data_IF_850235230912
#
_entry.id   IF_850235230912
#
_cell.length_a   1.000
_cell.length_b   1.000
_cell.length_c   1.000
_cell.angle_alpha   90.00
_cell.angle_beta   90.00
_cell.angle_gamma   90.00
#
_symmetry.space_group_name_H-M   'P 1'
#
loop_
_entity.id
_entity.type
_entity.pdbx_description
1 polymer ?
#
# COMPACT_ATOMS: atom_id res chain seq x y z
N UNK A 1 -17.39 14.48 12.20
CA UNK A 1 -16.55 14.17 12.25
C UNK A 1 -15.30 14.87 11.97
N UNK A 2 -14.80 14.88 11.07
CA UNK A 2 -13.93 15.68 10.23
C UNK A 2 -13.37 16.86 10.98
N UNK A 3 -13.68 17.84 11.05
CA UNK A 3 -14.19 18.90 12.09
C UNK A 3 -13.76 19.07 13.42
N UNK A 4 -14.14 17.87 14.09
CA UNK A 4 -13.89 17.01 15.76
C UNK A 4 -12.77 16.73 15.68
N UNK A 5 -12.03 16.06 14.75
CA UNK A 5 -11.07 15.38 14.81
C UNK A 5 -9.95 16.52 14.34
N UNK A 6 -10.13 17.41 13.67
CA UNK A 6 -8.88 18.28 13.26
C UNK A 6 -9.28 19.22 14.64
N UNK A 7 -10.02 19.42 15.28
CA UNK A 7 -9.98 20.46 16.42
C UNK A 7 -9.37 19.48 17.38
N UNK A 8 -9.35 18.40 17.70
CA UNK A 8 -8.56 17.98 18.76
C UNK A 8 -6.99 18.03 18.51
N UNK A 9 -6.52 18.25 17.52
CA UNK A 9 -4.90 18.60 16.99
C UNK A 9 -4.97 17.01 16.29
N UNK A 10 -5.43 16.44 15.73
CA UNK A 10 -4.90 15.34 15.01
C UNK A 10 -4.50 15.77 13.47
N UNK A 11 -3.33 15.31 13.29
CA UNK A 11 -2.95 15.43 11.83
C UNK A 11 -3.45 14.13 10.80
N UNK A 12 -4.86 14.95 9.93
CA UNK A 12 -5.14 13.91 9.30
C UNK A 12 -4.71 13.87 8.31
N UNK A 13 -4.69 12.31 7.26
CA UNK A 13 -4.51 12.00 6.03
C UNK A 13 -5.64 11.95 5.73
N UNK A 14 -6.14 12.60 4.17
CA UNK A 14 -7.57 11.92 3.96
C UNK A 14 -7.21 10.97 2.54
N UNK A 15 -7.97 10.07 2.42
CA UNK A 15 -8.19 9.08 0.99
C UNK A 15 -9.08 9.43 0.12
N UNK A 16 -9.21 9.43 -1.05
CA UNK A 16 -10.42 9.75 -1.66
C UNK A 16 -9.82 9.06 -3.04
N UNK A 17 -11.22 8.79 -3.86
CA UNK A 17 -11.03 8.80 -5.29
C UNK A 17 -10.80 9.88 -6.24
N UNK A 18 -11.48 10.90 -5.47
CA UNK A 18 -12.03 12.19 -5.87
C UNK A 18 -13.18 12.93 -6.99
N UNK A 19 -13.74 11.47 -6.66
CA UNK A 19 -14.97 11.38 -8.32
C UNK A 19 -16.08 12.78 -7.29
N UNK A 20 -16.09 12.91 -5.88
CA UNK A 20 -17.17 13.74 -5.77
C UNK A 20 -16.86 14.82 -4.63
N UNK A 21 -15.75 15.30 -5.35
CA UNK A 21 -15.76 16.82 -4.40
C UNK A 21 -16.21 18.24 -4.87
N UNK A 22 -17.44 18.25 -4.12
CA UNK A 22 -17.84 19.88 -4.00
C UNK A 22 -17.77 21.13 -3.20
N UNK A 23 -18.61 21.72 -4.13
CA UNK A 23 -17.82 23.62 -3.11
C UNK A 23 -18.12 23.33 -1.48
N UNK A 24 -19.19 22.62 -0.94
CA UNK A 24 -18.49 22.48 0.14
C UNK A 24 -17.74 21.49 0.37
N UNK A 25 -17.65 20.74 0.59
CA UNK A 25 -16.57 19.47 0.59
C UNK A 25 -15.10 20.50 0.60
N UNK A 26 -14.70 21.27 -0.40
CA UNK A 26 -13.48 22.54 -0.36
C UNK A 26 -13.59 23.55 0.10
N UNK A 27 -14.85 23.88 0.96
CA UNK A 27 -14.90 24.91 2.14
C UNK A 27 -14.43 24.61 3.24
N UNK A 28 -15.29 22.98 3.65
CA UNK A 28 -14.48 22.58 5.11
C UNK A 28 -13.02 22.31 4.85
N UNK A 29 -12.51 22.19 3.17
CA UNK A 29 -11.10 21.53 3.94
C UNK A 29 -10.30 22.62 3.99
N UNK A 30 -10.56 23.87 2.72
CA UNK A 30 -10.04 25.47 2.87
C UNK A 30 -9.96 25.39 4.65
N UNK A 31 -11.02 25.14 5.12
CA UNK A 31 -11.01 26.01 6.49
C UNK A 31 -10.38 24.52 7.37
N UNK A 32 -10.35 23.40 7.37
CA UNK A 32 -9.83 22.76 8.23
C UNK A 32 -8.80 21.55 7.33
N UNK A 33 -7.53 22.48 7.04
CA UNK A 33 -6.62 21.65 5.65
C UNK A 33 -6.16 20.25 6.13
N UNK A 34 -6.50 19.15 5.11
CA UNK A 34 -5.65 17.96 6.05
C UNK A 34 -4.33 18.43 5.89
N UNK A 35 -3.30 17.35 6.14
CA UNK A 35 -2.22 17.57 6.52
C UNK A 35 -1.71 16.93 5.12
N UNK A 36 -2.08 15.67 4.63
CA UNK A 36 -1.98 14.81 3.10
C UNK A 36 -3.40 14.48 2.80
N UNK A 37 -3.45 14.03 1.61
CA UNK A 37 -4.35 13.73 0.60
C UNK A 37 -3.79 12.74 -0.57
N UNK A 38 -4.31 11.57 -0.17
CA UNK A 38 -3.78 10.55 -1.05
C UNK A 38 -5.11 10.29 -2.44
N UNK A 39 -4.76 10.80 -3.45
CA UNK A 39 -6.28 10.37 -4.52
C UNK A 39 -5.78 9.28 -4.98
N UNK A 40 -6.95 8.41 -5.60
CA UNK A 40 -6.83 6.89 -6.08
C UNK A 40 -6.80 7.27 -7.63
N UNK A 41 -6.16 6.60 -8.02
CA UNK A 41 -6.37 6.69 -9.44
C UNK A 41 -6.16 5.26 -10.40
N UNK A 42 -6.50 5.20 -10.97
CA UNK A 42 -6.71 3.74 -11.37
C UNK A 42 -6.65 3.59 -13.03
N UNK A 43 -6.32 4.54 -14.04
CA UNK A 43 -5.66 4.14 -14.70
C UNK A 43 -5.03 5.56 -15.55
N UNK A 44 -4.85 5.72 -17.18
CA UNK A 44 -4.48 7.27 -17.47
C UNK A 44 -5.47 7.59 -18.98
N UNK A 45 -6.79 6.40 -18.83
CA UNK A 45 -7.82 6.97 -19.77
C UNK A 45 -9.19 6.49 -19.12
N UNK A 46 -10.20 6.89 -19.89
CA UNK A 46 -11.72 6.51 -19.46
C UNK A 46 -11.94 5.16 -20.40
N UNK A 47 -10.89 4.25 -21.00
CA UNK A 47 -10.98 3.14 -21.21
C UNK A 47 -10.32 2.10 -20.30
N UNK A 48 -9.60 3.08 -19.52
CA UNK A 48 -8.81 1.83 -18.43
C UNK A 48 -10.08 1.49 -17.03
N UNK A 49 -10.00 3.09 -16.90
CA UNK A 49 -11.43 2.88 -16.03
C UNK A 49 -12.56 2.49 -16.23
N UNK A 50 -12.90 2.37 -16.78
CA UNK A 50 -14.20 1.27 -17.39
C UNK A 50 -13.68 -0.17 -16.92
N UNK A 51 -12.57 -0.67 -17.74
CA UNK A 51 -11.95 -2.07 -17.23
C UNK A 51 -12.13 -2.20 -15.59
N UNK A 52 -11.10 -1.31 -15.03
CA UNK A 52 -10.74 -1.74 -14.04
C UNK A 52 -11.98 -1.18 -12.35
N UNK A 53 -12.82 -0.09 -12.45
CA UNK A 53 -14.24 -0.01 -11.87
C UNK A 53 -15.36 0.22 -12.49
N UNK A 54 -15.51 -0.39 -13.84
CA UNK A 54 -16.70 -0.48 -14.29
C UNK A 54 -17.56 0.84 -14.52
N UNK A 55 -16.41 1.87 -14.80
CA UNK A 55 -17.07 3.41 -14.73
C UNK A 55 -15.99 4.45 -15.68
N UNK A 56 -16.79 4.48 -16.88
CA UNK A 56 -15.53 5.08 -17.67
C UNK A 56 -15.45 6.61 -17.36
N UNK A 57 -16.68 7.38 -17.17
CA UNK A 57 -17.03 8.56 -16.49
C UNK A 57 -16.56 8.80 -15.28
N UNK A 58 -15.43 7.79 -14.60
CA UNK A 58 -15.28 8.87 -13.14
C UNK A 58 -13.79 9.11 -13.56
N UNK A 59 -13.38 8.81 -15.09
CA UNK A 59 -12.12 9.29 -14.99
C UNK A 59 -11.64 10.87 -15.31
N UNK A 60 -12.77 11.44 -15.79
CA UNK A 60 -12.94 13.17 -15.97
C UNK A 60 -13.60 13.73 -14.76
N UNK A 61 -14.30 12.91 -13.40
CA UNK A 61 -14.79 13.45 -12.55
C UNK A 61 -13.32 13.62 -11.77
N UNK A 62 -12.77 12.77 -11.78
CA UNK A 62 -11.38 12.08 -10.48
C UNK A 62 -10.77 13.61 -11.24
N UNK A 63 -10.53 13.82 -12.55
CA UNK A 63 -9.14 14.61 -12.94
C UNK A 63 -9.32 16.14 -12.51
N UNK A 64 -11.40 16.49 -12.67
CA UNK A 64 -11.49 18.11 -11.77
C UNK A 64 -11.78 17.64 -10.43
N UNK A 65 -12.15 16.40 -10.10
CA UNK A 65 -11.72 17.26 -8.75
C UNK A 65 -10.74 16.70 -7.82
N UNK A 66 -9.48 16.21 -8.65
CA UNK A 66 -7.75 16.14 -8.61
C UNK A 66 -7.84 18.24 -8.34
N UNK A 67 -8.04 18.54 -9.54
CA UNK A 67 -7.39 19.64 -9.89
C UNK A 67 -7.97 20.82 -8.53
N UNK A 68 -9.26 20.58 -8.06
CA UNK A 68 -9.60 21.58 -6.65
C UNK A 68 -8.62 20.99 -6.11
N UNK A 69 -8.54 19.33 -5.49
CA UNK A 69 -7.72 19.67 -3.93
C UNK A 69 -6.78 19.75 -4.16
N UNK A 70 -5.85 19.67 -5.80
CA UNK A 70 -4.51 20.03 -5.59
C UNK A 70 -4.11 21.80 -4.88
N UNK A 71 -5.18 22.77 -5.09
CA UNK A 71 -4.92 23.70 -4.52
C UNK A 71 -5.16 24.16 -3.09
N UNK A 72 -5.24 22.84 -2.52
CA UNK A 72 -5.33 22.97 -0.88
C UNK A 72 -3.44 23.16 -0.43
N UNK A 73 -3.41 23.69 0.59
CA UNK A 73 -1.63 23.54 1.07
C UNK A 73 -1.09 22.34 1.26
N UNK A 74 -1.84 21.51 1.34
CA UNK A 74 -1.92 19.85 1.87
C UNK A 74 -0.80 19.28 0.74
N UNK A 75 -0.02 18.28 1.26
CA UNK A 75 0.80 17.43 0.79
C UNK A 75 -0.04 16.46 -0.10
N UNK A 76 -0.38 16.61 -1.58
CA UNK A 76 -0.92 16.02 -2.41
C UNK A 76 -0.37 14.75 -3.17
N UNK A 77 -0.33 13.43 -3.10
CA UNK A 77 0.55 12.00 -3.67
C UNK A 77 -0.97 11.65 -4.04
N UNK A 78 -0.37 10.79 -5.54
CA UNK A 78 -1.67 10.01 -6.39
C UNK A 78 -1.23 8.95 -5.85
N UNK A 79 -2.33 8.02 -5.96
CA UNK A 79 -1.98 6.56 -5.73
C UNK A 79 -2.51 4.96 -6.21
N UNK A 80 -2.11 4.49 -6.98
CA UNK A 80 -2.43 3.41 -7.72
C UNK A 80 -1.99 1.92 -7.29
N UNK A 81 -3.18 1.04 -7.73
CA UNK A 81 -3.00 -0.28 -7.71
C UNK A 81 -2.79 -0.87 -8.95
N UNK A 82 -1.69 -1.39 -9.71
CA UNK A 82 -1.05 -2.30 -10.51
C UNK A 82 -1.89 -3.38 -10.65
N UNK A 83 -2.27 -3.59 -11.45
CA UNK A 83 -3.41 -4.99 -11.75
C UNK A 83 -3.05 -5.10 -13.19
N UNK A 84 -3.81 -6.79 -13.39
CA UNK A 84 -3.55 -6.36 -15.19
C UNK A 84 -4.67 -5.47 -16.10
N UNK A 85 -5.03 -5.22 -15.80
CA UNK A 85 -6.09 -4.21 -16.63
C UNK A 85 -5.60 -3.06 -16.91
N UNK A 86 -4.52 -2.39 -15.67
CA UNK A 86 -4.09 -1.27 -16.16
C UNK A 86 -2.67 -1.29 -16.12
N UNK A 87 -1.64 -2.49 -16.25
CA UNK A 87 -0.15 -2.43 -16.24
C UNK A 87 -0.42 -1.76 -16.82
N UNK A 88 -0.07 -1.63 -18.53
CA UNK A 88 -0.02 -1.02 -19.51
C UNK A 88 0.13 0.46 -19.37
N UNK A 89 -0.64 1.26 -18.51
CA UNK A 89 -1.12 2.75 -18.23
C UNK A 89 0.22 2.99 -16.74
N UNK A 90 1.24 1.86 -16.27
CA UNK A 90 1.90 2.30 -15.16
C UNK A 90 2.77 3.35 -15.47
N UNK A 91 3.65 3.56 -16.91
CA UNK A 91 4.18 4.75 -16.86
C UNK A 91 3.09 6.08 -17.48
N UNK A 92 1.91 5.83 -17.79
CA UNK A 92 1.47 6.77 -18.69
C UNK A 92 0.47 7.34 -17.30
N UNK A 93 0.38 6.61 -15.90
CA UNK A 93 -0.27 7.41 -14.91
C UNK A 93 0.69 8.43 -14.83
N UNK A 94 1.94 8.41 -14.35
CA UNK A 94 3.07 9.48 -14.02
C UNK A 94 2.93 10.40 -15.12
N UNK A 95 3.25 10.32 -16.17
CA UNK A 95 3.18 10.85 -17.29
C UNK A 95 1.64 11.83 -16.85
N UNK A 96 0.79 11.31 -16.65
CA UNK A 96 -0.91 12.16 -17.03
C UNK A 96 -0.77 12.88 -15.21
N UNK A 97 -0.08 12.41 -13.80
CA UNK A 97 -0.01 13.38 -13.01
C UNK A 97 0.53 14.26 -13.28
N UNK A 98 2.10 13.88 -13.70
CA UNK A 98 3.21 15.54 -14.31
C UNK A 98 2.20 16.31 -15.04
N UNK A 99 1.73 15.71 -16.23
CA UNK A 99 1.34 16.86 -17.24
C UNK A 99 -0.10 17.58 -16.52
N UNK A 100 -1.17 16.98 -15.69
CA UNK A 100 -1.88 17.74 -15.24
C UNK A 100 -1.91 18.62 -13.90
N UNK A 101 -1.20 18.44 -13.27
CA UNK A 101 -1.12 18.71 -11.78
C UNK A 101 0.70 19.09 -11.38
N UNK A 102 1.26 18.57 -12.28
CA UNK A 102 2.88 19.31 -11.96
C UNK A 102 3.45 18.67 -11.74
N UNK A 103 5.32 18.46 -11.68
CA UNK A 103 5.83 17.53 -10.78
C UNK A 103 6.37 17.33 -9.08
N UNK A 104 5.95 18.29 -8.78
CA UNK A 104 5.44 18.18 -7.03
C UNK A 104 4.59 17.19 -7.09
N UNK A 105 3.50 16.43 -7.45
CA UNK A 105 2.92 15.54 -7.06
C UNK A 105 3.28 14.08 -7.02
N UNK A 106 3.77 13.52 -6.31
CA UNK A 106 4.19 11.86 -6.59
C UNK A 106 2.77 11.12 -7.08
N UNK A 107 3.48 9.62 -7.70
CA UNK A 107 2.72 8.66 -8.17
C UNK A 107 3.62 7.48 -7.28
N UNK A 108 2.21 7.23 -6.13
CA UNK A 108 2.77 5.79 -5.42
C UNK A 108 2.06 4.45 -6.12
N UNK A 109 2.79 3.69 -6.64
CA UNK A 109 2.29 2.88 -7.19
C UNK A 109 2.54 1.26 -6.38
N UNK A 110 1.12 0.49 -6.40
CA UNK A 110 1.41 -0.86 -5.46
C UNK A 110 0.96 -1.57 -6.40
N UNK A 111 1.54 -2.75 -5.43
CA UNK A 111 1.58 -4.28 -6.82
C UNK A 111 0.45 -5.54 -6.05
N UNK A 112 0.90 -5.17 -4.85
CA UNK A 112 0.47 -6.48 -3.85
C UNK A 112 -1.37 -6.31 -3.83
N UNK A 113 -1.92 -7.48 -4.43
CA UNK A 113 -3.36 -7.40 -4.51
C UNK A 113 -3.34 -8.71 -3.74
N UNK A 114 -4.17 -8.97 -2.47
CA UNK A 114 -4.41 -9.44 -1.42
C UNK A 114 -6.04 -9.80 -1.85
N UNK A 115 -6.35 -11.14 -1.18
CA UNK A 115 -7.87 -11.40 -0.99
C UNK A 115 -8.58 -11.07 -0.23
N UNK A 116 -9.99 -10.16 -0.37
CA UNK A 116 -10.30 -9.47 0.53
C UNK A 116 -10.85 -10.01 1.88
N UNK A 117 -10.45 -9.47 3.07
CA UNK A 117 -10.91 -9.56 4.14
C UNK A 117 -12.31 -8.98 4.65
N UNK A 118 -13.17 -8.45 3.63
CA UNK A 118 -14.53 -7.99 3.71
C UNK A 118 -14.81 -7.57 2.87
N UNK A 119 -16.14 -7.39 2.55
CA UNK A 119 -16.51 -6.85 1.29
C UNK A 119 -16.93 -8.46 -0.02
N UNK A 120 -17.07 -7.83 -0.82
CA UNK A 120 -17.29 -8.65 -2.05
C UNK A 120 -16.25 -9.73 -1.91
N UNK A 121 -16.97 -10.87 -1.86
CA UNK A 121 -15.40 -11.83 -2.46
C UNK A 121 -15.39 -11.66 -4.12
N UNK A 122 -14.18 -11.25 -4.00
CA UNK A 122 -13.88 -11.47 -5.94
C UNK A 122 -12.77 -12.70 -6.11
N UNK A 123 -12.50 -12.68 -7.30
CA UNK A 123 -11.21 -13.76 -7.36
C UNK A 123 -10.09 -12.61 -8.13
N UNK A 124 -9.43 -12.60 -6.94
CA UNK A 124 -8.15 -11.82 -7.06
C UNK A 124 -7.39 -12.64 -8.18
N UNK A 125 -7.10 -13.72 -8.38
CA UNK A 125 -6.66 -14.61 -9.52
C UNK A 125 -6.81 -13.88 -10.59
N UNK A 126 -8.15 -13.35 -11.04
CA UNK A 126 -8.28 -12.27 -12.27
C UNK A 126 -7.90 -11.23 -12.74
N UNK A 127 -7.10 -10.33 -11.50
CA UNK A 127 -6.70 -8.77 -11.36
C UNK A 127 -5.11 -9.04 -11.26
N UNK A 128 -4.73 -9.93 -10.30
CA UNK A 128 -3.60 -9.89 -9.93
C UNK A 128 -2.51 -9.95 -11.55
N UNK A 129 -1.56 -9.24 -11.12
CA UNK A 129 -0.35 -9.76 -12.25
C UNK A 129 0.29 -11.36 -11.53
N UNK A 130 0.37 -11.64 -13.33
CA UNK A 130 1.77 -12.64 -12.69
C UNK A 130 3.06 -11.97 -11.82
N UNK A 131 3.57 -13.42 -11.54
CA UNK A 131 4.78 -13.19 -10.61
C UNK A 131 6.21 -12.59 -12.05
N UNK A 132 5.57 -12.76 -13.07
CA UNK A 132 6.64 -12.30 -13.93
C UNK A 132 6.71 -10.99 -14.30
N UNK A 133 5.15 -10.41 -14.19
CA UNK A 133 4.79 -9.16 -14.57
C UNK A 133 5.42 -8.46 -13.52
N UNK A 134 5.00 -8.60 -12.25
CA UNK A 134 5.00 -7.92 -11.24
C UNK A 134 6.84 -8.08 -10.20
N UNK A 135 7.89 -8.62 -10.84
CA UNK A 135 8.70 -9.01 -10.71
C UNK A 135 9.49 -8.05 -11.77
N UNK A 136 9.05 -7.99 -12.62
CA UNK A 136 9.82 -7.18 -14.35
C UNK A 136 9.07 -5.46 -13.44
N UNK A 137 7.85 -5.65 -13.45
CA UNK A 137 7.30 -3.86 -13.15
C UNK A 137 8.62 -3.68 -11.86
N UNK A 138 8.85 -4.10 -11.14
CA UNK A 138 9.47 -3.75 -9.54
C UNK A 138 10.69 -3.22 -9.74
N UNK A 139 11.64 -4.23 -10.69
CA UNK A 139 13.10 -3.74 -11.52
C UNK A 139 13.09 -2.59 -12.33
N UNK A 140 12.01 -2.75 -13.47
CA UNK A 140 12.18 -1.53 -13.87
C UNK A 140 12.21 -0.01 -13.39
N UNK A 141 11.04 -0.10 -12.55
CA UNK A 141 11.29 1.10 -11.35
C UNK A 141 12.24 1.24 -10.71
N UNK A 142 12.56 0.64 -10.27
CA UNK A 142 13.92 0.36 -9.34
C UNK A 142 15.38 1.05 -10.47
N UNK A 143 15.47 0.45 -11.56
CA UNK A 143 16.32 1.02 -12.73
C UNK A 143 15.89 2.65 -13.05
N UNK A 144 14.44 2.43 -13.16
CA UNK A 144 13.89 4.43 -13.47
C UNK A 144 14.31 5.43 -12.31
N UNK A 145 14.32 4.85 -11.13
CA UNK A 145 14.91 5.45 -10.01
C UNK A 145 16.39 5.63 -9.73
N UNK A 146 16.77 4.64 -10.27
CA UNK A 146 18.51 4.90 -10.49
C UNK A 146 19.09 6.01 -11.32
N UNK A 147 17.82 5.73 -12.30
CA UNK A 147 18.85 6.03 -13.91
C UNK A 147 18.49 8.25 -13.63
N UNK A 148 17.28 8.32 -12.74
CA UNK A 148 16.81 9.57 -12.48
C UNK A 148 18.08 10.01 -11.55
N UNK A 149 18.77 9.20 -10.28
CA UNK A 149 19.11 9.65 -9.51
C UNK A 149 20.97 9.88 -9.52
N UNK A 150 21.36 9.37 -10.58
CA UNK A 150 22.64 8.25 -11.19
C UNK A 150 23.06 9.82 -12.05
N UNK A 151 21.79 10.05 -13.19
CA UNK A 151 22.26 11.22 -14.33
C UNK A 151 22.86 10.36 -15.76
N UNK A 152 23.89 10.55 -16.01
CA UNK A 152 24.76 10.45 -17.46
C UNK A 152 25.76 9.09 -16.82
N UNK A 153 26.62 8.76 -15.44
CA UNK A 153 26.70 7.66 -14.85
C UNK A 153 26.21 6.73 -14.89
N UNK A 154 24.78 6.44 -15.03
CA UNK A 154 23.98 5.60 -14.93
C UNK A 154 24.53 4.45 -15.94
N UNK A 155 25.10 2.92 -15.54
CA UNK A 155 25.20 2.12 -16.08
C UNK A 155 24.65 0.49 -15.50
N UNK A 156 24.22 -0.06 -16.56
CA UNK A 156 22.85 -0.99 -15.98
C UNK A 156 23.32 -2.49 -14.93
N UNK A 157 24.66 -2.46 -15.45
CA UNK A 157 25.71 -3.62 -15.32
C UNK A 157 25.72 -2.93 -13.21
N UNK A 158 26.15 -1.75 -13.18
CA UNK A 158 26.20 -1.14 -11.52
C UNK A 158 24.80 -1.51 -10.78
N UNK A 159 23.96 -1.51 -11.57
CA UNK A 159 22.41 -1.68 -11.18
C UNK A 159 22.99 -3.33 -10.27
N UNK A 160 23.16 -3.95 -11.35
CA UNK A 160 23.33 -5.52 -9.89
C UNK A 160 24.35 -5.51 -8.86
N UNK A 161 25.26 -4.72 -8.96
CA UNK A 161 26.43 -4.93 -8.30
C UNK A 161 25.50 -4.27 -6.71
N UNK A 162 25.18 -3.48 -6.86
CA UNK A 162 24.01 -2.65 -6.22
C UNK A 162 22.93 -3.45 -5.03
N UNK A 163 22.37 -4.42 -6.26
CA UNK A 163 21.18 -4.93 -5.61
C UNK A 163 21.56 -5.91 -5.09
N UNK A 164 23.24 -6.36 -4.98
CA UNK A 164 23.94 -7.90 -4.15
C UNK A 164 24.67 -6.39 -2.93
N UNK A 165 24.89 -5.31 -2.80
CA UNK A 165 24.85 -5.10 -2.02
C UNK A 165 23.96 -4.21 -1.07
N UNK A 166 22.67 -4.05 -1.68
CA UNK A 166 21.64 -4.16 -0.93
C UNK A 166 21.20 -5.26 -0.10
N UNK A 167 21.78 -6.96 -0.37
CA UNK A 167 21.41 -7.83 0.43
C UNK A 167 22.29 -7.53 1.08
N UNK A 168 23.93 -7.29 1.18
CA UNK A 168 24.25 -7.37 2.27
C UNK A 168 24.04 -6.21 3.22
N UNK A 169 24.00 -5.09 2.70
CA UNK A 169 22.99 -4.08 3.77
C UNK A 169 21.54 -4.04 4.40
N UNK A 170 20.80 -4.69 4.33
CA UNK A 170 19.42 -5.19 4.54
C UNK A 170 19.67 -6.08 5.93
N UNK A 171 20.75 -6.93 6.13
CA UNK A 171 21.46 -7.14 7.71
C UNK A 171 21.30 -6.09 8.35
N UNK A 172 21.35 -4.92 8.22
CA UNK A 172 21.91 -4.09 8.97
C UNK A 172 20.64 -3.34 9.29
N UNK A 173 19.42 -3.10 8.62
CA UNK A 173 18.77 -2.73 8.71
C UNK A 173 17.29 -3.03 9.13
N UNK A 174 17.24 -4.72 9.05
CA UNK A 174 16.15 -5.29 9.42
C UNK A 174 16.40 -6.11 10.84
N UNK A 175 17.56 -5.77 10.97
CA UNK A 175 17.99 -6.18 12.73
C UNK A 175 17.26 -5.40 14.08
N UNK A 176 17.10 -4.32 13.58
CA UNK A 176 16.16 -3.09 14.15
C UNK A 176 15.13 -3.66 14.73
N UNK A 177 14.58 -4.23 15.64
CA UNK A 177 13.39 -4.34 16.57
C UNK A 177 12.51 -5.53 16.16
N UNK A 178 12.69 -6.66 15.10
CA UNK A 178 11.39 -8.01 15.08
C UNK A 178 11.71 -8.21 16.48
N UNK A 179 12.56 -7.74 17.71
CA UNK A 179 12.65 -8.58 18.93
C UNK A 179 11.36 -7.51 19.59
N UNK A 180 10.68 -6.63 19.47
CA UNK A 180 10.45 -5.53 20.15
C UNK A 180 8.46 -5.77 19.34
N UNK A 181 8.46 -5.86 18.36
CA UNK A 181 6.98 -5.57 17.49
C UNK A 181 6.36 -6.99 17.62
N UNK A 182 5.09 -6.98 17.78
CA UNK A 182 3.99 -8.02 17.73
C UNK A 182 3.81 -8.57 16.02
N UNK A 183 4.15 -7.75 15.38
CA UNK A 183 4.19 -8.40 13.82
C UNK A 183 5.36 -8.13 12.79
N UNK A 184 6.28 -7.76 13.49
CA UNK A 184 7.59 -7.12 12.82
C UNK A 184 7.25 -6.13 11.99
N UNK A 185 5.79 -4.99 12.26
CA UNK A 185 5.91 -3.61 12.01
C UNK A 185 5.28 -3.02 12.74
N UNK A 186 4.94 -1.45 12.17
CA UNK A 186 4.52 -0.77 13.50
C UNK A 186 3.05 -1.18 14.02
N UNK A 187 1.94 -2.09 13.25
CA UNK A 187 0.77 -2.85 13.52
C UNK A 187 0.49 -3.29 15.25
N UNK A 188 -0.23 -2.74 15.92
CA UNK A 188 -0.47 -2.96 17.17
C UNK A 188 0.38 -2.88 18.25
N UNK A 189 1.42 -1.65 17.70
CA UNK A 189 2.75 -1.21 18.48
C UNK A 189 2.44 0.45 18.55
N UNK A 190 2.51 0.87 17.61
CA UNK A 190 2.59 2.30 17.28
C UNK A 190 1.33 2.96 16.29
N UNK A 191 0.60 1.80 15.57
CA UNK A 191 -0.28 1.79 14.84
C UNK A 191 -1.44 0.98 15.06
N UNK A 192 -2.22 1.44 14.74
CA UNK A 192 -3.81 0.58 14.63
C UNK A 192 -5.03 0.85 13.89
N UNK A 193 -5.60 -0.23 13.78
CA UNK A 193 -6.98 0.29 12.96
C UNK A 193 -8.62 0.32 13.47
N UNK A 194 -9.26 0.81 13.65
CA UNK A 194 -10.73 0.57 14.16
C UNK A 194 -11.90 0.28 12.75
N UNK A 195 -12.47 -0.93 12.91
CA UNK A 195 -13.27 -1.20 11.92
C UNK A 195 -14.24 -0.18 12.14
N UNK A 196 -15.68 -0.69 11.15
CA UNK A 196 -17.04 0.54 11.32
C UNK A 196 -18.13 -0.50 12.50
N UNK A 197 -17.22 -1.33 12.93
CA UNK A 197 -17.68 -2.23 13.83
C UNK A 197 -17.62 -1.62 15.27
N UNK A 198 -16.44 -1.09 15.25
CA UNK A 198 -16.05 -0.26 16.54
C UNK A 198 -14.75 -1.49 16.86
N UNK A 199 -14.24 -2.28 16.34
CA UNK A 199 -13.53 -3.26 16.61
C UNK A 199 -12.06 -2.78 16.30
N UNK A 200 -11.29 -1.98 17.31
CA UNK A 200 -9.40 -1.89 17.02
C UNK A 200 -8.87 -3.11 17.18
N UNK A 201 -7.82 -2.93 15.97
CA UNK A 201 -7.10 -4.32 14.87
C UNK A 201 -5.62 -3.55 15.01
N UNK A 202 -4.91 -4.30 15.17
CA UNK A 202 -3.34 -4.11 14.40
C UNK A 202 -3.00 -3.09 13.18
N UNK A 203 -3.61 -3.79 12.25
CA UNK A 203 -4.09 -2.84 11.05
C UNK A 203 -5.42 -3.38 10.06
N UNK A 204 -5.52 -2.28 9.19
CA UNK A 204 -7.52 -2.65 8.25
C UNK A 204 -7.11 -4.06 7.82
N UNK A 205 -6.14 -5.17 7.79
CA UNK A 205 -6.19 -6.02 6.84
C UNK A 205 -6.01 -7.75 7.96
N UNK A 206 -5.50 -7.19 9.05
CA UNK A 206 -5.41 -8.34 10.25
C UNK A 206 -6.54 -8.42 10.87
N UNK A 207 -7.53 -9.15 10.80
CA UNK A 207 -8.63 -8.88 11.21
C UNK A 207 -9.03 -10.19 12.84
N UNK A 208 -7.52 -11.05 12.65
CA UNK A 208 -7.31 -12.47 13.44
C UNK A 208 -7.38 -11.87 15.27
N UNK A 209 -7.17 -10.50 15.50
CA UNK A 209 -7.45 -10.36 16.66
C UNK A 209 -7.79 -8.92 16.67
N UNK A 210 -8.28 -8.91 18.27
CA UNK A 210 -9.27 -7.53 18.05
C UNK A 210 -9.53 -7.33 19.60
N UNK A 211 -9.85 -5.68 19.72
CA UNK A 211 -10.08 -5.38 21.25
C UNK A 211 -11.84 -4.76 21.01
N UNK A 212 -12.59 -4.58 21.82
CA UNK A 212 -13.75 -3.66 21.71
C UNK A 212 -13.79 -2.34 21.99
N UNK A 213 -13.45 -1.41 20.99
CA UNK A 213 -13.17 -0.25 21.06
C UNK A 213 -14.08 0.76 21.67
N UNK A 214 -15.85 0.58 21.03
CA UNK A 214 -17.12 1.13 21.51
C UNK A 214 -16.97 0.36 22.88
N UNK A 215 -17.46 -0.58 23.39
CA UNK A 215 -17.40 -1.20 24.90
C UNK A 215 -16.22 -0.81 26.08
N UNK A 216 -14.72 -0.82 25.39
CA UNK A 216 -14.12 -0.36 26.48
C UNK A 216 -13.43 0.76 26.71
N UNK A 217 -13.93 1.43 25.52
CA UNK A 217 -13.03 2.60 25.17
C UNK A 217 -11.96 2.88 24.23
N UNK A 218 -11.78 3.76 23.65
CA UNK A 218 -10.33 3.70 22.71
C UNK A 218 -9.12 3.64 23.32
N UNK A 219 -9.27 4.34 24.48
CA UNK A 219 -7.77 3.95 25.36
C UNK A 219 -7.14 2.57 25.87
N UNK A 220 -8.63 1.43 26.91
CA UNK A 220 -8.66 0.50 27.42
C UNK A 220 -8.79 -0.59 26.05
N UNK A 221 -8.98 -0.33 25.13
CA UNK A 221 -8.85 -1.51 24.08
C UNK A 221 -7.54 -1.31 23.32
N UNK A 222 -6.90 -0.06 23.00
CA UNK A 222 -5.77 0.08 22.54
C UNK A 222 -4.48 -0.56 23.94
N UNK A 223 -4.90 -0.60 25.18
CA UNK A 223 -3.74 -0.86 25.99
C UNK A 223 -3.88 -2.26 26.41
N UNK A 224 -5.24 -2.96 25.89
CA UNK A 224 -5.75 -4.67 26.33
C UNK A 224 -5.48 -5.25 25.04
N UNK A 225 -5.14 -4.55 23.43
CA UNK A 225 -4.96 -5.63 22.54
C UNK A 225 -3.72 -6.22 22.25
N UNK A 226 -2.33 -5.58 22.81
CA UNK A 226 -1.66 -6.84 22.98
C UNK A 226 -1.71 -8.29 23.54
N UNK A 227 -2.21 -8.19 24.61
CA UNK A 227 -3.36 -9.44 25.67
C UNK A 227 -3.74 -10.26 24.88
N UNK A 228 -4.48 -10.04 23.73
CA UNK A 228 -5.02 -10.88 22.81
C UNK A 228 -4.24 -10.94 21.55
N UNK A 229 -3.37 -11.01 21.55
CA UNK A 229 -2.31 -11.61 20.23
C UNK A 229 -1.71 -12.90 20.96
N UNK A 230 -2.13 -13.64 20.12
CA UNK A 230 -1.91 -15.09 20.24
C UNK A 230 -1.22 -15.87 18.88
N UNK A 231 0.21 -15.33 18.95
CA UNK A 231 0.39 -15.63 17.45
C UNK A 231 1.25 -16.94 17.61
N UNK A 232 1.03 -17.95 16.38
CA UNK A 232 1.11 -19.42 16.29
C UNK A 232 2.92 -19.47 15.88
N UNK A 233 3.17 -20.83 16.55
CA UNK A 233 4.69 -20.90 16.40
C UNK A 233 4.54 -20.45 14.53
N UNK A 234 6.32 -20.23 14.28
CA UNK A 234 6.36 -19.94 12.73
C UNK A 234 6.21 -21.64 12.22
N UNK A 235 5.88 -21.48 10.38
CA UNK A 235 5.85 -22.18 9.57
C UNK A 235 7.24 -23.14 9.32
N UNK A 236 7.70 -24.04 9.93
CA UNK A 236 8.81 -24.50 9.52
C UNK A 236 9.57 -24.30 8.07
N UNK A 237 8.66 -24.75 6.93
CA UNK A 237 9.00 -24.15 5.83
C UNK A 237 9.59 -22.95 5.79
N UNK A 238 8.83 -21.90 6.56
CA UNK A 238 9.01 -20.48 5.92
C UNK A 238 10.49 -20.11 6.94
N UNK A 239 10.55 -20.77 8.23
CA UNK A 239 12.22 -20.78 9.26
C UNK A 239 13.45 -21.26 8.23
N UNK A 240 13.33 -22.17 7.37
CA UNK A 240 14.11 -22.53 6.77
C UNK A 240 13.91 -22.22 5.52
N UNK A 241 13.56 -21.10 4.97
CA UNK A 241 13.17 -20.57 3.83
C UNK A 241 14.74 -19.76 3.21
N UNK A 242 15.10 -20.36 1.45
CA UNK A 242 16.46 -19.76 1.32
C UNK A 242 15.94 -18.18 0.70
N UNK A 243 14.67 -17.83 0.27
CA UNK A 243 14.13 -17.07 0.03
C UNK A 243 13.63 -16.15 1.17
N UNK A 244 13.87 -16.24 2.24
CA UNK A 244 13.43 -15.30 3.81
C UNK A 244 13.95 -13.73 3.01
N UNK A 245 15.22 -13.47 2.57
CA UNK A 245 15.53 -11.75 2.36
C UNK A 245 14.84 -11.21 1.34
N UNK A 246 14.15 -12.05 0.78
CA UNK A 246 13.02 -11.15 -0.33
C UNK A 246 11.64 -11.32 0.08
N UNK A 247 11.45 -12.19 0.95
CA UNK A 247 10.01 -12.01 1.10
C UNK A 247 9.34 -11.03 1.96
N UNK A 248 8.06 -10.75 1.42
CA UNK A 248 7.18 -9.57 2.12
C UNK A 248 6.42 -10.22 2.27
N UNK A 249 6.26 -11.91 2.70
CA UNK A 249 4.70 -12.09 3.48
C UNK A 249 4.89 -11.65 5.17
N UNK A 250 3.99 -11.12 5.43
CA UNK A 250 3.44 -10.54 6.64
C UNK A 250 1.96 -11.75 6.91
N UNK A 251 1.62 -11.24 8.32
CA UNK A 251 0.73 -12.04 8.88
C UNK A 251 -0.55 -11.76 8.46
N UNK A 252 -0.73 -10.34 7.78
CA UNK A 252 -2.17 -9.77 7.27
C UNK A 252 -2.18 -10.36 6.07
N UNK A 253 -1.30 -10.66 5.17
CA UNK A 253 -0.96 -11.29 3.97
C UNK A 253 -1.60 -12.93 3.94
N UNK A 254 -0.81 -13.70 4.95
CA UNK A 254 -1.08 -15.07 5.12
C UNK A 254 -2.62 -15.03 5.45
N UNK A 255 -2.75 -14.37 6.63
CA UNK A 255 -4.33 -14.68 7.15
C UNK A 255 -5.37 -14.61 5.63
N UNK A 256 -5.19 -13.68 5.39
CA UNK A 256 -6.09 -12.79 4.02
C UNK A 256 -6.03 -13.56 2.63
N UNK A 257 -4.96 -14.56 2.53
CA UNK A 257 -4.38 -15.66 1.24
C UNK A 257 -4.96 -17.40 1.69
N UNK A 258 -4.36 -17.65 3.04
CA UNK A 258 -4.92 -18.71 3.25
C UNK A 258 -6.12 -19.23 4.98
N UNK A 259 -6.05 -18.14 5.31
CA UNK A 259 -7.39 -18.34 6.51
C UNK A 259 -6.58 -18.49 8.01
N UNK A 260 -5.31 -18.40 7.67
CA UNK A 260 -4.77 -18.49 9.00
C UNK A 260 -3.18 -17.94 8.58
N UNK A 261 -2.23 -17.93 10.34
CA UNK A 261 -1.56 -17.09 9.99
C UNK A 261 0.14 -17.44 10.07
N UNK A 262 0.02 -18.98 10.02
CA UNK A 262 1.35 -19.65 9.51
C UNK A 262 1.58 -20.12 7.95
N UNK A 263 0.20 -20.10 7.16
CA UNK A 263 0.56 -20.82 5.97
C UNK A 263 1.56 -19.86 5.05
N UNK A 264 2.42 -19.97 4.21
CA UNK A 264 2.96 -19.45 2.90
C UNK A 264 1.67 -19.13 2.05
N UNK A 265 1.37 -17.81 1.94
CA UNK A 265 0.63 -17.47 0.57
C UNK A 265 1.57 -17.99 -0.79
N UNK A 266 1.13 -18.62 -1.45
CA UNK A 266 1.58 -19.63 -2.52
C UNK A 266 2.01 -18.15 -3.86
N UNK A 267 1.02 -17.09 -3.63
CA UNK A 267 1.12 -16.14 -4.75
C UNK A 267 3.31 -15.48 -4.44
N UNK A 268 3.37 -14.85 -2.75
CA UNK A 268 4.09 -14.47 -2.04
C UNK A 268 5.58 -15.00 -2.29
N UNK A 269 5.06 -16.45 -2.63
CA UNK A 269 6.23 -17.70 -2.76
C UNK A 269 7.01 -17.07 -4.15
N UNK A 270 6.17 -17.51 -4.91
CA UNK A 270 6.37 -17.42 -6.53
C UNK A 270 6.68 -16.32 -7.09
N UNK A 271 6.39 -14.97 -6.31
CA UNK A 271 7.08 -13.79 -6.41
C UNK A 271 8.60 -13.73 -5.91
N UNK A 272 8.67 -14.26 -5.06
CA UNK A 272 9.86 -14.55 -4.57
C UNK A 272 11.54 -15.41 -5.57
N UNK A 273 10.14 -16.60 -5.90
CA UNK A 273 11.22 -17.14 -6.31
C UNK A 273 11.60 -16.69 -8.22
N UNK A 274 10.43 -16.05 -8.41
CA UNK A 274 10.79 -15.26 -9.79
C UNK A 274 11.91 -14.42 -9.64
N UNK A 275 11.80 -13.31 -8.57
CA UNK A 275 13.14 -12.38 -8.20
C UNK A 275 13.72 -13.05 -7.90
N UNK A 276 14.25 -14.56 -7.01
CA UNK A 276 15.75 -15.35 -7.74
C UNK A 276 16.53 -15.28 -8.79
N UNK A 277 15.19 -15.29 -9.27
CA UNK A 277 16.05 -15.97 -11.14
C UNK A 277 16.06 -14.83 -11.76
N UNK A 278 16.30 -13.27 -11.33
CA UNK A 278 16.52 -12.10 -12.15
C UNK A 278 17.73 -11.58 -11.11
N UNK A 279 17.68 -12.59 -10.12
CA UNK A 279 19.10 -11.79 -9.61
C UNK A 279 19.90 -12.81 -9.24
N UNK A 280 20.17 -13.66 -10.20
CA UNK A 280 21.29 -15.08 -10.30
C UNK A 280 21.32 -14.54 -11.94
#
# INVERSE_FOLDING_TARGET
IYESIYRQGFMISLYTNATLVTPEIMELLRKYPPHKIGISIYGASPETYHKVCGNAAAFEKMLEGSRLLCTLPSVTEFRTTIIKDNLCDSRKIEKLVKENFGERHSVTQTRMVMKAVRGACADVESCRLSPQDNVKLSLQKSIDILRERIGDGFDENNVRIRQENLKKNADCGSAVNHRLSLFGCSGGMTAFAVTWEGKLQACQTLGAFSTDAVELGLKKAWETFPLSVKLPEPNKKCLNCEMSDLCQSCYALRYAETGNLQDCPEYACRDCEVMKSFCL
#
